data_IF_827730881540
#
_entry.id   IF_827730881540
#
_cell.length_a   1.000
_cell.length_b   1.000
_cell.length_c   1.000
_cell.angle_alpha   90.00
_cell.angle_beta   90.00
_cell.angle_gamma   90.00
#
_symmetry.space_group_name_H-M   'P 1'
#
loop_
_entity.id
_entity.type
_entity.pdbx_description
1 polymer ?
#
# COMPACT_ATOMS: atom_id res chain seq x y z
N UNK A 1 -30.96 28.25 0.23
CA UNK A 1 -31.00 28.19 -1.44
C UNK A 1 -30.87 26.93 -1.82
N UNK A 2 -32.21 26.24 -2.50
CA UNK A 2 -31.75 24.66 -2.87
C UNK A 2 -30.56 24.66 -4.17
N UNK A 3 -29.72 23.64 -4.09
CA UNK A 3 -28.73 23.50 -5.18
C UNK A 3 -29.63 23.31 -6.21
N UNK A 4 -29.45 22.66 -7.49
CA UNK A 4 -30.06 22.85 -8.40
C UNK A 4 -29.69 21.51 -8.42
N UNK A 5 -30.51 20.27 -8.71
CA UNK A 5 -30.13 18.80 -8.48
C UNK A 5 -28.83 18.43 -9.48
N UNK A 6 -28.44 19.13 -10.26
CA UNK A 6 -27.34 19.35 -11.85
C UNK A 6 -26.41 19.41 -10.49
N UNK A 7 -26.59 20.62 -9.72
CA UNK A 7 -24.92 21.09 -9.09
C UNK A 7 -24.54 20.24 -7.88
N UNK A 8 -25.53 19.53 -7.26
CA UNK A 8 -25.34 18.56 -6.92
C UNK A 8 -24.51 17.27 -6.96
N UNK A 9 -25.24 16.86 -8.07
CA UNK A 9 -24.35 15.80 -8.79
C UNK A 9 -22.95 16.55 -9.11
N UNK A 10 -22.90 17.19 -10.22
CA UNK A 10 -21.30 17.89 -10.42
C UNK A 10 -20.22 17.99 -8.80
N UNK A 11 -20.89 18.13 -7.79
CA UNK A 11 -20.00 18.03 -6.49
C UNK A 11 -19.80 16.53 -6.07
N UNK A 12 -20.79 15.91 -6.67
CA UNK A 12 -20.44 14.63 -5.75
C UNK A 12 -19.71 13.51 -6.94
N UNK A 13 -19.45 14.19 -8.30
CA UNK A 13 -18.69 13.84 -9.57
C UNK A 13 -17.43 14.04 -9.19
N UNK A 14 -17.17 15.30 -8.36
CA UNK A 14 -15.91 15.83 -8.74
C UNK A 14 -15.32 15.19 -7.35
N UNK A 15 -16.13 14.87 -6.41
CA UNK A 15 -15.31 14.17 -5.28
C UNK A 15 -15.23 12.62 -5.44
N UNK A 16 -15.70 12.02 -6.62
CA UNK A 16 -15.51 10.40 -6.43
C UNK A 16 -14.10 10.73 -7.25
N UNK A 17 -13.95 11.34 -8.27
CA UNK A 17 -13.11 12.09 -8.87
C UNK A 17 -11.80 11.74 -8.36
N UNK A 18 -11.78 12.62 -7.40
CA UNK A 18 -10.39 12.94 -6.27
C UNK A 18 -10.26 11.66 -5.39
N UNK A 19 -11.55 10.96 -4.88
CA UNK A 19 -11.06 9.68 -4.45
C UNK A 19 -10.73 8.33 -5.21
N UNK A 20 -11.24 8.41 -6.63
CA UNK A 20 -10.46 7.58 -7.67
C UNK A 20 -9.23 7.57 -7.61
N UNK A 21 -8.16 9.28 -8.02
CA UNK A 21 -7.50 9.24 -8.32
C UNK A 21 -6.41 8.66 -6.85
N UNK A 22 -6.85 9.17 -6.02
CA UNK A 22 -6.14 8.64 -4.45
C UNK A 22 -6.33 7.24 -5.03
N UNK A 23 -6.97 6.18 -5.06
CA UNK A 23 -7.19 4.89 -4.71
C UNK A 23 -6.36 4.04 -5.94
N UNK A 24 -6.23 5.09 -7.64
CA UNK A 24 -5.40 4.39 -8.61
C UNK A 24 -3.98 5.16 -8.20
N UNK A 25 -3.31 5.66 -7.65
CA UNK A 25 -2.02 5.91 -6.89
C UNK A 25 -1.24 4.79 -6.35
N UNK A 26 -1.81 4.92 -5.60
CA UNK A 26 -2.03 3.61 -4.65
C UNK A 26 -2.18 2.16 -5.02
N UNK A 27 -2.99 1.37 -6.08
CA UNK A 27 -3.10 0.38 -6.77
C UNK A 27 -1.74 -0.77 -7.15
N UNK A 28 -0.71 0.29 -7.37
CA UNK A 28 0.47 -0.63 -7.40
C UNK A 28 0.84 -1.69 -6.24
N UNK A 29 0.31 -1.39 -5.16
CA UNK A 29 0.64 -2.07 -4.36
C UNK A 29 -0.57 -3.05 -3.52
N UNK A 30 -1.63 -3.10 -4.52
CA UNK A 30 -2.88 -3.51 -4.02
C UNK A 30 -2.52 -5.06 -4.35
N UNK A 31 -3.13 -5.81 -3.93
CA UNK A 31 -3.61 -7.74 -4.32
C UNK A 31 -4.41 -7.61 -5.56
N UNK A 32 -4.48 -9.08 -5.91
CA UNK A 32 -4.88 -9.31 -7.45
C UNK A 32 -6.08 -9.12 -7.36
N UNK A 33 -6.38 -9.28 -5.78
CA UNK A 33 -8.55 -9.33 -5.84
C UNK A 33 -8.87 -7.77 -5.71
N UNK A 34 -7.81 -6.89 -5.27
CA UNK A 34 -8.66 -5.71 -5.04
C UNK A 34 -8.22 -4.98 -6.52
N UNK A 35 -7.46 -4.96 -7.51
CA UNK A 35 -7.34 -5.01 -8.76
C UNK A 35 -8.24 -5.11 -9.64
N UNK A 36 -8.87 -6.49 -9.66
CA UNK A 36 -10.62 -6.54 -9.95
C UNK A 36 -11.31 -6.37 -9.86
N UNK A 37 -11.26 -5.78 -8.54
CA UNK A 37 -12.75 -4.82 -7.78
C UNK A 37 -12.35 -3.46 -8.48
N UNK A 38 -11.26 -2.68 -8.25
CA UNK A 38 -11.05 -1.56 -8.92
C UNK A 38 -11.27 -1.28 -10.25
N UNK A 39 -10.95 -2.59 -11.16
CA UNK A 39 -11.21 -2.63 -12.44
C UNK A 39 -12.87 -2.46 -12.87
N UNK A 40 -13.76 -3.48 -11.99
CA UNK A 40 -15.24 -3.34 -11.90
C UNK A 40 -15.41 -1.67 -12.04
N UNK A 41 -15.03 -1.35 -10.61
CA UNK A 41 -14.98 0.05 -10.21
C UNK A 41 -14.82 1.12 -11.40
N UNK A 42 -13.76 1.24 -11.80
CA UNK A 42 -13.54 2.01 -13.44
C UNK A 42 -14.54 1.52 -14.53
N UNK A 43 -15.03 0.44 -14.60
CA UNK A 43 -16.24 0.09 -15.64
C UNK A 43 -17.09 0.78 -14.86
N UNK A 44 -17.80 0.91 -13.71
CA UNK A 44 -18.74 1.77 -13.52
C UNK A 44 -18.77 3.05 -13.40
N UNK A 45 -17.42 3.84 -13.20
CA UNK A 45 -17.57 4.90 -13.30
C UNK A 45 -17.05 5.87 -14.88
N UNK A 46 -16.91 4.78 -15.92
CA UNK A 46 -16.77 5.36 -17.37
C UNK A 46 -18.62 5.51 -17.45
N UNK A 47 -19.09 4.57 -17.44
CA UNK A 47 -20.58 4.32 -17.37
C UNK A 47 -21.23 5.60 -16.73
N UNK A 48 -20.96 6.05 -15.81
CA UNK A 48 -20.91 7.14 -14.98
C UNK A 48 -21.15 8.64 -15.82
N UNK A 49 -19.59 8.88 -16.24
CA UNK A 49 -19.04 9.51 -17.07
C UNK A 49 -20.12 9.93 -18.71
N UNK A 50 -20.56 9.03 -19.29
CA UNK A 50 -21.31 8.82 -20.16
C UNK A 50 -22.99 9.43 -20.13
N UNK A 51 -23.21 8.83 -18.83
CA UNK A 51 -24.55 8.97 -18.45
C UNK A 51 -24.50 10.72 -18.16
N UNK A 52 -23.32 11.14 -17.31
CA UNK A 52 -23.19 12.74 -16.84
C UNK A 52 -23.10 13.55 -18.06
N UNK A 53 -22.83 12.85 -18.95
CA UNK A 53 -22.51 13.78 -20.90
C UNK A 53 -23.77 13.76 -21.11
N UNK A 54 -24.42 12.97 -20.79
CA UNK A 54 -25.97 13.05 -21.79
C UNK A 54 -26.78 13.88 -20.72
N UNK A 55 -27.13 13.78 -19.63
CA UNK A 55 -27.64 15.00 -18.36
C UNK A 55 -27.39 16.49 -19.17
N UNK A 56 -25.89 16.32 -19.15
CA UNK A 56 -25.51 18.03 -19.49
C UNK A 56 -26.10 18.51 -21.14
N UNK A 57 -26.59 17.51 -21.78
CA UNK A 57 -26.83 17.93 -23.33
C UNK A 57 -28.97 17.90 -23.47
N UNK A 58 -29.20 16.82 -22.60
CA UNK A 58 -30.87 17.06 -22.23
C UNK A 58 -31.66 17.96 -21.67
N UNK A 59 -33.05 18.04 -22.02
CA UNK A 59 -34.32 18.86 -21.01
C UNK A 59 -34.70 18.36 -19.99
N UNK A 60 -35.18 19.13 -18.99
CA UNK A 60 -35.58 19.11 -17.97
C UNK A 60 -36.54 17.44 -17.13
N UNK A 61 -37.12 17.11 -18.41
CA UNK A 61 -37.99 15.87 -18.06
C UNK A 61 -37.17 14.17 -17.62
N UNK A 62 -36.37 13.86 -19.17
CA UNK A 62 -35.91 12.72 -18.64
C UNK A 62 -34.84 13.31 -18.08
N UNK A 63 -34.10 14.01 -17.56
CA UNK A 63 -32.95 14.56 -16.81
C UNK A 63 -33.14 13.86 -15.17
N UNK A 64 -34.22 13.75 -14.49
CA UNK A 64 -34.68 13.54 -13.21
C UNK A 64 -34.39 12.21 -12.97
N UNK A 65 -34.85 11.43 -14.03
CA UNK A 65 -34.85 9.78 -13.62
C UNK A 65 -33.16 9.33 -14.04
N UNK A 66 -32.89 10.00 -14.82
CA UNK A 66 -31.10 9.71 -15.53
C UNK A 66 -30.13 10.41 -13.97
N UNK A 67 -30.65 11.38 -13.44
CA UNK A 67 -29.94 11.95 -12.39
C UNK A 67 -30.22 11.00 -11.11
N UNK A 68 -31.03 10.39 -10.90
CA UNK A 68 -31.64 9.74 -9.76
C UNK A 68 -30.61 8.02 -9.87
N UNK A 69 -30.72 7.82 -11.04
CA UNK A 69 -29.87 6.77 -11.55
C UNK A 69 -28.20 6.76 -11.12
N UNK A 70 -27.63 8.15 -11.43
CA UNK A 70 -26.35 8.66 -11.78
C UNK A 70 -26.12 8.49 -10.31
N UNK A 71 -26.96 9.45 -9.59
CA UNK A 71 -26.73 9.56 -8.12
C UNK A 71 -26.58 7.91 -7.08
N UNK A 72 -27.53 6.87 -7.38
CA UNK A 72 -27.53 5.91 -6.70
C UNK A 72 -26.28 5.19 -7.27
N UNK A 73 -25.53 4.93 -8.92
CA UNK A 73 -24.20 4.64 -9.11
C UNK A 73 -22.90 5.29 -8.70
N UNK A 74 -23.27 6.77 -8.14
CA UNK A 74 -22.47 7.58 -7.42
C UNK A 74 -22.29 7.00 -5.92
N UNK A 75 -23.19 6.56 -5.60
CA UNK A 75 -23.08 6.29 -4.01
C UNK A 75 -22.26 4.58 -3.67
N UNK A 76 -22.64 3.69 -5.06
CA UNK A 76 -22.24 2.59 -5.19
C UNK A 76 -20.43 3.32 -5.39
N UNK A 77 -20.36 3.02 -6.13
CA UNK A 77 -18.75 4.14 -6.79
C UNK A 77 -18.14 4.64 -5.34
N UNK A 78 -18.65 5.28 -4.91
CA UNK A 78 -18.06 5.58 -3.68
C UNK A 78 -17.82 5.18 -2.34
N UNK A 79 -18.53 3.69 -2.20
CA UNK A 79 -18.97 2.89 -1.35
C UNK A 79 -17.75 1.92 -2.16
N UNK A 80 -17.75 1.36 -2.88
CA UNK A 80 -16.06 0.89 -3.25
C UNK A 80 -14.83 1.47 -3.58
N UNK A 81 -15.11 2.90 -3.80
CA UNK A 81 -13.41 2.80 -3.56
C UNK A 81 -13.16 3.31 -2.05
N UNK A 82 -14.26 3.60 -1.10
CA UNK A 82 -13.87 3.30 0.46
C UNK A 82 -13.41 2.04 0.82
N UNK A 83 -14.02 1.23 0.27
CA UNK A 83 -13.57 0.16 0.90
C UNK A 83 -12.36 -0.79 0.19
N UNK A 84 -12.06 0.18 -0.94
CA UNK A 84 -10.60 0.29 -1.19
C UNK A 84 -9.30 0.55 -0.97
N UNK A 85 -9.65 1.64 -0.79
CA UNK A 85 -9.01 2.38 0.42
C UNK A 85 -8.77 2.09 1.58
N UNK A 86 -9.76 1.64 2.23
CA UNK A 86 -9.25 0.77 3.80
C UNK A 86 -8.60 -0.56 3.56
N UNK A 87 -8.97 -1.13 2.66
CA UNK A 87 -8.09 -2.13 2.69
C UNK A 87 -6.58 -2.68 1.57
N UNK A 88 -6.50 -1.22 1.39
CA UNK A 88 -5.01 -1.09 0.52
C UNK A 88 -4.40 -0.30 1.99
N UNK A 89 -4.89 0.79 3.02
CA UNK A 89 -4.72 0.88 4.38
C UNK A 89 -4.38 -0.22 4.87
N UNK A 90 -5.06 -1.75 5.26
CA UNK A 90 -4.82 -2.58 5.89
C UNK A 90 -3.92 -3.33 5.57
N UNK A 91 -3.65 -3.92 4.28
CA UNK A 91 -2.48 -3.91 3.46
C UNK A 91 -1.31 -3.40 3.98
N UNK A 92 -1.21 -2.18 3.67
CA UNK A 92 0.03 -1.51 4.40
C UNK A 92 0.15 -1.58 5.54
N UNK A 93 -0.58 -1.46 6.65
CA UNK A 93 -0.35 -1.49 7.95
C UNK A 93 0.48 -3.25 8.69
N UNK A 94 -0.53 -3.96 8.22
CA UNK A 94 -0.31 -5.59 7.73
C UNK A 94 1.29 -5.74 7.32
N UNK A 95 1.72 -5.16 6.45
CA UNK A 95 3.44 -5.16 5.84
C UNK A 95 4.02 -4.56 6.78
N UNK A 96 3.58 -3.55 7.28
CA UNK A 96 4.41 -2.60 8.28
C UNK A 96 4.74 -3.31 9.51
N UNK A 97 3.47 -3.29 10.27
CA UNK A 97 3.63 -4.97 11.09
C UNK A 97 4.49 -5.69 11.25
N UNK A 98 4.37 -6.84 10.40
CA UNK A 98 4.68 -7.68 9.76
C UNK A 98 6.91 -7.25 10.00
N UNK A 99 6.88 -6.59 8.75
CA UNK A 99 8.43 -5.90 9.16
C UNK A 99 9.21 -5.38 10.21
N UNK A 100 8.23 -4.80 11.10
CA UNK A 100 8.95 -4.14 12.72
C UNK A 100 8.86 -5.90 13.17
N UNK A 101 8.22 -6.81 13.57
CA UNK A 101 8.36 -7.97 13.79
C UNK A 101 9.53 -8.77 13.66
N UNK A 102 9.77 -8.47 12.27
CA UNK A 102 10.77 -9.56 11.68
C UNK A 102 12.28 -8.42 12.01
N UNK A 103 12.20 -7.32 11.54
CA UNK A 103 13.07 -6.35 11.86
C UNK A 103 13.63 -6.35 13.82
N UNK A 104 12.55 -6.48 14.62
CA UNK A 104 13.01 -6.94 16.10
C UNK A 104 13.81 -8.67 16.21
N UNK A 105 13.03 -9.81 15.52
CA UNK A 105 14.01 -10.84 14.93
C UNK A 105 15.32 -10.64 15.21
N UNK A 106 15.44 -10.04 14.10
CA UNK A 106 16.69 -9.78 12.80
C UNK A 106 17.64 -9.70 13.80
N UNK A 107 17.46 -8.42 14.48
CA UNK A 107 18.12 -7.69 15.91
C UNK A 107 18.63 -8.63 16.94
N UNK A 108 17.77 -9.36 17.27
CA UNK A 108 17.51 -10.49 18.86
C UNK A 108 18.91 -11.15 18.18
N UNK A 109 18.73 -11.85 17.04
CA UNK A 109 19.22 -12.87 16.70
C UNK A 109 21.13 -12.49 15.94
N UNK A 110 20.92 -11.09 15.42
CA UNK A 110 21.92 -10.40 15.59
C UNK A 110 23.01 -10.03 17.15
N UNK A 111 22.26 -9.90 17.73
CA UNK A 111 23.14 -9.21 19.57
C UNK A 111 23.13 -10.82 20.05
N UNK A 112 22.45 -11.68 19.76
CA UNK A 112 23.02 -12.97 20.60
C UNK A 112 24.19 -13.50 19.88
N UNK A 113 24.18 -13.30 18.44
CA UNK A 113 25.46 -13.59 17.36
C UNK A 113 26.87 -12.84 18.24
N UNK A 114 26.44 -11.64 18.60
CA UNK A 114 27.63 -10.69 18.94
C UNK A 114 28.10 -10.81 20.51
N UNK A 115 27.12 -11.50 21.14
CA UNK A 115 27.66 -11.76 22.63
C UNK A 115 28.45 -13.15 22.17
N UNK A 116 28.34 -14.03 21.18
CA UNK A 116 28.97 -15.30 20.86
C UNK A 116 30.33 -15.13 20.60
N UNK A 117 30.71 -13.79 19.27
CA UNK A 117 31.26 -13.85 18.28
C UNK A 117 32.71 -13.91 18.69
N UNK A 118 32.90 -13.75 20.13
CA UNK A 118 34.36 -13.99 20.68
C UNK A 118 34.81 -15.16 20.75
N UNK A 119 33.83 -15.84 20.53
CA UNK A 119 34.54 -17.27 20.90
C UNK A 119 34.40 -17.98 19.49
N UNK A 120 34.17 -17.22 18.11
CA UNK A 120 33.62 -17.64 17.05
C UNK A 120 35.30 -17.71 16.25
N UNK A 121 35.21 -18.95 14.93
CA UNK A 121 36.22 -18.94 14.35
C UNK A 121 36.54 -17.38 13.26
N UNK A 122 37.76 -17.29 12.73
CA UNK A 122 37.60 -16.68 11.96
C UNK A 122 37.02 -16.02 10.53
N UNK A 123 36.41 -17.04 10.11
CA UNK A 123 35.48 -17.14 9.34
C UNK A 123 34.19 -16.87 9.30
N UNK A 124 33.72 -16.69 11.29
CA UNK A 124 32.50 -16.23 11.17
C UNK A 124 32.80 -15.06 11.42
N UNK A 125 33.60 -14.74 12.14
CA UNK A 125 33.73 -13.12 12.24
C UNK A 125 34.11 -12.35 10.63
N UNK A 126 34.41 -12.90 9.84
CA UNK A 126 34.57 -12.26 8.59
C UNK A 126 33.02 -12.52 7.83
N UNK A 127 32.48 -13.33 7.71
CA UNK A 127 30.71 -13.88 7.78
C UNK A 127 30.00 -13.17 8.16
N UNK A 128 30.27 -12.46 9.82
CA UNK A 128 29.48 -11.65 10.28
C UNK A 128 29.59 -10.09 10.19
N UNK A 129 30.86 -9.48 9.77
CA UNK A 129 31.36 -8.29 9.42
C UNK A 129 30.79 -7.96 8.18
N UNK A 130 30.18 -9.33 7.25
CA UNK A 130 29.79 -9.37 5.80
C UNK A 130 27.84 -9.09 6.25
N UNK A 131 27.86 -9.71 7.31
CA UNK A 131 26.47 -9.69 7.46
C UNK A 131 25.88 -8.01 8.23
N UNK A 132 27.02 -7.34 8.85
CA UNK A 132 26.59 -6.36 9.38
C UNK A 132 26.56 -4.97 8.74
N UNK A 133 27.22 -5.14 7.28
CA UNK A 133 27.24 -4.34 6.31
C UNK A 133 25.90 -3.89 5.83
N UNK A 134 24.92 -5.51 5.85
CA UNK A 134 23.60 -5.42 5.64
C UNK A 134 22.77 -4.47 6.12
N UNK A 135 23.26 -5.33 7.98
CA UNK A 135 21.75 -5.02 8.84
C UNK A 135 22.20 -2.92 8.81
N UNK A 136 23.13 -2.84 8.26
CA UNK A 136 23.43 -0.83 8.41
C UNK A 136 22.03 -0.60 7.25
N UNK A 137 22.15 -1.28 5.71
CA UNK A 137 21.57 -1.04 4.94
C UNK A 137 20.49 -1.48 4.82
N UNK A 138 19.78 -2.40 5.72
CA UNK A 138 18.59 -2.31 6.47
C UNK A 138 17.66 -1.34 7.52
N UNK A 139 18.74 -1.15 8.54
CA UNK A 139 18.80 0.18 9.18
C UNK A 139 18.18 1.25 8.71
N UNK A 140 18.66 1.94 7.37
CA UNK A 140 18.66 3.05 6.75
C UNK A 140 17.27 2.67 6.03
N UNK A 141 16.65 1.78 5.43
CA UNK A 141 15.53 1.40 4.74
C UNK A 141 14.54 1.56 5.77
N UNK A 142 14.54 1.02 7.35
CA UNK A 142 13.79 0.81 8.27
C UNK A 142 13.06 2.22 8.15
N UNK A 143 14.23 3.56 8.74
CA UNK A 143 13.75 3.97 9.11
C UNK A 143 13.22 5.59 7.92
N UNK A 144 13.69 4.85 6.56
CA UNK A 144 12.92 5.62 5.17
C UNK A 144 11.41 4.99 5.17
N UNK A 145 11.14 3.80 5.73
CA UNK A 145 9.74 3.56 5.33
C UNK A 145 9.01 3.86 7.04
N UNK A 146 9.87 3.89 7.39
CA UNK A 146 9.00 4.44 9.21
C UNK A 146 8.93 6.22 9.05
N UNK A 147 9.52 6.71 7.90
CA UNK A 147 9.13 8.35 7.70
C UNK A 147 7.99 8.76 7.17
N UNK A 148 6.58 8.96 7.70
CA UNK A 148 5.69 9.03 7.28
C UNK A 148 5.28 10.31 6.28
N UNK A 149 6.72 11.01 6.49
CA UNK A 149 6.77 12.22 5.27
C UNK A 149 7.40 11.95 3.87
N UNK A 150 7.76 10.60 3.71
CA UNK A 150 8.30 10.22 2.76
C UNK A 150 7.19 9.05 2.57
N UNK A 151 6.53 8.92 1.00
CA UNK A 151 6.28 7.96 0.47
C UNK A 151 6.63 7.17 -0.30
N UNK A 152 6.93 6.31 0.61
CA UNK A 152 7.59 4.17 1.17
C UNK A 152 7.18 3.65 -0.20
N UNK A 153 8.05 3.93 -1.49
CA UNK A 153 7.67 3.45 -2.88
C UNK A 153 7.56 1.76 -2.66
N UNK A 154 7.17 1.08 -3.28
CA UNK A 154 7.15 -0.49 -3.48
C UNK A 154 8.57 -1.09 -3.54
N UNK A 155 9.72 -0.39 -4.37
CA UNK A 155 11.17 -0.63 -4.33
C UNK A 155 11.84 -0.51 -3.12
N UNK A 156 11.22 0.47 -2.46
CA UNK A 156 11.75 0.46 -0.60
C UNK A 156 11.73 -0.63 0.03
N UNK A 157 10.29 -0.75 0.16
CA UNK A 157 9.87 -2.21 1.07
C UNK A 157 10.27 -3.68 0.06
N UNK A 158 10.23 -4.05 -1.17
CA UNK A 158 10.92 -4.96 -1.88
C UNK A 158 12.28 -5.23 -1.18
N UNK A 159 12.99 -4.21 -1.26
CA UNK A 159 14.54 -4.03 -0.73
C UNK A 159 14.81 -4.49 0.69
N UNK A 160 13.72 -3.99 1.50
CA UNK A 160 13.81 -3.99 3.06
C UNK A 160 13.67 -5.65 2.82
N UNK A 161 12.66 -6.12 2.32
CA UNK A 161 12.29 -7.77 2.47
C UNK A 161 13.24 -8.23 1.86
N UNK A 162 14.54 -7.89 0.49
CA UNK A 162 15.70 -8.81 0.51
C UNK A 162 16.44 -8.70 1.34
N UNK A 163 16.73 -7.83 1.64
CA UNK A 163 17.74 -7.56 3.16
C UNK A 163 17.18 -8.35 4.13
N UNK A 164 16.30 -8.43 4.66
CA UNK A 164 15.75 -9.16 5.88
C UNK A 164 16.03 -10.44 5.83
N UNK A 165 15.73 -11.19 4.26
CA UNK A 165 15.72 -12.45 4.23
C UNK A 165 17.35 -12.92 3.60
N UNK A 166 18.32 -12.15 3.65
CA UNK A 166 20.04 -12.14 3.21
C UNK A 166 20.43 -12.62 4.85
N UNK A 167 19.95 -11.51 5.78
CA UNK A 167 20.19 -11.41 6.79
C UNK A 167 20.07 -12.51 7.88
N UNK A 168 18.93 -13.14 7.67
CA UNK A 168 18.11 -14.15 8.17
C UNK A 168 18.76 -15.56 7.98
N UNK A 169 19.21 -15.71 6.45
CA UNK A 169 20.06 -17.02 6.19
C UNK A 169 21.66 -16.64 6.78
N UNK A 170 21.86 -15.58 7.09
CA UNK A 170 23.52 -14.84 6.85
C UNK A 170 23.65 -15.52 8.89
N UNK A 171 22.60 -14.71 9.29
CA UNK A 171 23.00 -14.90 11.12
C UNK A 171 22.68 -16.38 11.34
N UNK A 172 21.74 -17.17 10.90
CA UNK A 172 21.84 -18.78 10.97
C UNK A 172 22.34 -19.62 10.53
N UNK A 173 23.40 -18.91 9.37
CA UNK A 173 24.75 -19.70 9.26
C UNK A 173 25.89 -19.61 10.08
N UNK A 174 25.86 -18.39 10.74
CA UNK A 174 26.87 -17.90 11.65
C UNK A 174 26.37 -18.76 13.24
N UNK A 175 25.20 -18.66 13.79
CA UNK A 175 24.74 -19.82 14.48
C UNK A 175 25.15 -20.74 15.11
N UNK A 176 24.86 -21.32 13.86
CA UNK A 176 25.31 -22.88 13.57
C UNK A 176 26.75 -23.30 13.61
N UNK A 177 27.74 -21.96 13.57
CA UNK A 177 29.06 -22.51 13.50
C UNK A 177 29.53 -22.16 15.26
N UNK A 178 28.29 -21.77 15.99
CA UNK A 178 28.48 -21.85 17.28
C UNK A 178 27.95 -23.22 18.45
N UNK A 179 27.26 -23.98 17.36
CA UNK A 179 27.05 -25.12 18.05
C UNK A 179 27.54 -26.29 18.03
#
# INVERSE_FOLDING_TARGET
>A
MTLSIKAEFNRLFEKLKTERDEVKVKMHLASMDAREEFLAAEKKWELLKLEAAEIADETKSKSESLIAKAKDESVELKASYSSLKQQLAEKQTEAEESFDSFYEKIKTERDEIKLKLHLASMDAKDEFDEAEKKWDQLKAKVADIADETKESSEDVVIKANLLTAELKDSYHRILKKFK
#
